data_IF_732412611985
#
_entry.id   IF_732412611985
#
_cell.length_a   1.000
_cell.length_b   1.000
_cell.length_c   1.000
_cell.angle_alpha   90.00
_cell.angle_beta   90.00
_cell.angle_gamma   90.00
#
_symmetry.space_group_name_H-M   'P 1'
#
loop_
_entity.id
_entity.type
_entity.pdbx_description
1 polymer ?
#
# COMPACT_ATOMS: atom_id res chain seq x y z
N UNK A 1 -5.74 -1.58 -0.84
CA UNK A 1 -6.44 -0.82 -1.62
C UNK A 1 -8.06 -0.82 -1.45
N UNK A 2 -8.45 -2.22 -0.64
CA UNK A 2 -10.16 -2.10 -0.08
C UNK A 2 -10.39 -1.45 0.82
N UNK A 3 -9.60 -0.98 1.68
CA UNK A 3 -9.98 0.03 2.76
C UNK A 3 -10.06 1.66 2.15
N UNK A 4 -8.95 1.69 1.70
CA UNK A 4 -9.27 3.31 0.84
C UNK A 4 -10.58 3.25 0.05
N UNK A 5 -10.65 2.32 -0.85
CA UNK A 5 -11.84 1.94 -1.70
C UNK A 5 -13.14 2.25 -0.94
N UNK A 6 -13.76 1.27 0.07
CA UNK A 6 -14.50 1.54 1.10
C UNK A 6 -14.56 2.86 2.01
N UNK A 7 -13.43 4.17 2.34
CA UNK A 7 -13.68 5.06 2.97
C UNK A 7 -13.88 5.77 1.38
N UNK A 8 -13.70 6.31 0.32
CA UNK A 8 -14.27 6.79 -0.68
C UNK A 8 -15.94 6.44 -0.82
N UNK A 9 -16.20 4.85 -1.06
CA UNK A 9 -18.09 4.63 -0.61
C UNK A 9 -18.62 5.40 0.05
N UNK A 10 -17.95 5.56 1.51
CA UNK A 10 -18.51 6.00 2.99
C UNK A 10 -18.82 7.46 2.02
N UNK A 11 -17.86 8.48 2.24
CA UNK A 11 -17.25 10.14 2.19
C UNK A 11 -17.95 10.62 0.76
N UNK A 12 -18.11 9.91 -0.30
CA UNK A 12 -18.64 10.51 -1.33
C UNK A 12 -20.16 10.12 -1.88
N UNK A 13 -20.36 8.88 -1.47
CA UNK A 13 -21.65 8.20 -2.31
C UNK A 13 -22.33 8.38 -1.12
N UNK A 14 -22.44 7.80 0.37
CA UNK A 14 -23.27 7.29 1.12
C UNK A 14 -23.42 6.37 0.97
N UNK A 15 -22.56 5.23 0.51
CA UNK A 15 -23.01 4.00 -0.35
C UNK A 15 -22.29 2.83 0.94
N UNK A 16 -23.19 2.58 1.81
CA UNK A 16 -22.92 2.07 2.97
C UNK A 16 -22.48 0.44 2.89
N UNK A 17 -23.60 0.13 1.61
CA UNK A 17 -23.45 -1.10 1.53
C UNK A 17 -22.00 -2.14 0.51
N UNK A 18 -21.64 -0.95 -0.17
CA UNK A 18 -20.31 -1.32 -0.92
C UNK A 18 -19.13 -1.25 0.16
N UNK A 19 -19.49 -0.18 0.42
CA UNK A 19 -17.93 -0.08 2.14
C UNK A 19 -18.18 -1.09 2.69
N UNK A 20 -18.82 -1.82 3.42
CA UNK A 20 -19.37 -2.66 4.12
C UNK A 20 -18.51 -4.15 3.53
N UNK A 21 -18.57 -4.29 2.05
CA UNK A 21 -17.79 -5.62 1.48
C UNK A 21 -16.59 -5.06 1.02
N UNK A 22 -16.48 -3.80 1.26
CA UNK A 22 -14.77 -3.40 0.79
C UNK A 22 -14.13 -3.68 2.22
N UNK A 23 -14.31 -3.27 3.36
CA UNK A 23 -13.76 -3.57 4.58
C UNK A 23 -14.53 -4.74 5.00
N UNK A 24 -15.03 -5.31 4.69
CA UNK A 24 -14.51 -6.81 4.78
C UNK A 24 -13.58 -7.91 4.02
N UNK A 25 -13.13 -7.12 3.11
CA UNK A 25 -12.05 -7.63 2.01
C UNK A 25 -11.00 -7.43 2.96
N UNK A 26 -10.48 -5.88 3.42
CA UNK A 26 -9.52 -5.29 3.69
C UNK A 26 -9.02 -6.45 4.90
N UNK A 27 -10.16 -6.84 6.06
CA UNK A 27 -10.26 -7.45 7.31
C UNK A 27 -9.68 -8.76 6.79
N UNK A 28 -9.79 -9.47 5.75
CA UNK A 28 -10.28 -11.07 5.15
C UNK A 28 -8.53 -11.00 4.67
N UNK A 29 -7.76 -10.11 4.21
CA UNK A 29 -7.10 -9.99 3.36
C UNK A 29 -5.54 -9.34 4.67
N UNK A 30 -6.14 -8.64 5.49
CA UNK A 30 -4.99 -7.83 6.23
C UNK A 30 -6.00 -8.07 7.93
N UNK A 31 -5.67 -9.55 8.48
CA UNK A 31 -6.19 -9.33 9.52
C UNK A 31 -5.64 -8.88 10.79
N UNK A 32 -4.43 -8.12 10.45
CA UNK A 32 -4.07 -7.16 11.96
C UNK A 32 -4.00 -5.67 11.10
N UNK A 33 -4.28 -5.44 10.37
CA UNK A 33 -5.01 -4.04 10.19
C UNK A 33 -6.36 -3.23 10.61
N UNK A 34 -5.99 -3.30 12.16
CA UNK A 34 -7.57 -2.79 13.11
C UNK A 34 -8.37 -2.18 12.43
N UNK A 35 -7.89 -0.72 11.44
CA UNK A 35 -8.43 0.37 11.07
C UNK A 35 -9.77 0.26 10.20
N UNK A 36 -9.65 -1.33 9.39
CA UNK A 36 -10.52 -1.84 8.67
C UNK A 36 -11.48 -2.59 9.60
N UNK A 37 -11.49 -3.26 10.84
CA UNK A 37 -12.60 -3.71 11.83
C UNK A 37 -13.13 -2.58 12.15
N UNK A 38 -13.44 -1.61 12.43
CA UNK A 38 -13.78 -0.67 13.41
C UNK A 38 -14.32 0.12 12.21
N UNK A 39 -13.90 0.79 11.03
CA UNK A 39 -14.47 1.07 9.74
C UNK A 39 -16.26 0.22 9.22
N UNK A 40 -15.23 -0.88 9.52
CA UNK A 40 -16.73 -2.49 8.83
C UNK A 40 -17.59 -2.06 10.25
N UNK A 41 -17.45 -1.93 11.49
CA UNK A 41 -18.51 -2.14 12.49
C UNK A 41 -18.91 -0.79 12.30
N UNK A 42 -18.64 0.17 12.22
CA UNK A 42 -19.18 1.37 12.55
C UNK A 42 -20.17 1.10 10.92
N UNK A 43 -19.99 0.76 9.94
CA UNK A 43 -20.95 0.67 8.75
C UNK A 43 -21.67 -0.71 9.38
N UNK A 44 -22.16 -1.89 9.57
CA UNK A 44 -22.59 -2.45 10.23
C UNK A 44 -23.93 -1.44 11.17
N UNK A 45 -23.06 -1.07 11.78
CA UNK A 45 -23.99 -0.06 13.01
C UNK A 45 -24.97 0.87 12.16
N UNK A 46 -24.41 1.96 10.95
CA UNK A 46 -25.13 2.67 10.57
C UNK A 46 -25.95 1.83 9.30
N UNK A 47 -25.97 0.48 9.27
CA UNK A 47 -26.70 -0.21 8.51
C UNK A 47 -28.16 -1.22 9.40
N UNK A 48 -27.79 -0.72 10.70
CA UNK A 48 -28.76 -1.35 11.66
C UNK A 48 -28.05 -2.87 12.26
N UNK A 49 -27.74 -3.40 11.73
CA UNK A 49 -26.88 -4.39 12.02
C UNK A 49 -25.83 -4.99 13.17
N UNK A 50 -26.55 -4.08 14.45
CA UNK A 50 -25.87 -4.16 15.78
C UNK A 50 -25.12 -5.24 16.02
N UNK A 51 -25.37 -6.51 15.94
CA UNK A 51 -24.91 -7.87 16.34
C UNK A 51 -23.90 -8.05 15.53
N UNK A 52 -23.79 -7.84 14.23
CA UNK A 52 -22.91 -8.14 13.14
C UNK A 52 -21.73 -6.75 13.59
N UNK A 53 -22.10 -5.39 14.16
CA UNK A 53 -21.27 -4.04 14.46
C UNK A 53 -20.63 -4.54 15.90
N UNK A 54 -21.46 -5.19 16.83
CA UNK A 54 -20.27 -5.79 17.81
C UNK A 54 -19.64 -6.35 17.69
N UNK A 55 -19.95 -7.84 17.17
CA UNK A 55 -19.24 -9.12 16.78
C UNK A 55 -17.97 -8.52 15.89
N UNK A 56 -18.04 -7.56 15.24
CA UNK A 56 -16.80 -7.26 13.94
C UNK A 56 -15.97 -6.58 15.35
N UNK A 57 -16.48 -5.12 15.78
CA UNK A 57 -15.73 -4.97 17.32
C UNK A 57 -14.82 -5.43 18.37
N UNK A 58 -15.27 -6.54 18.67
CA UNK A 58 -14.80 -7.48 19.33
C UNK A 58 -13.81 -8.45 18.91
N UNK A 59 -14.09 -8.75 17.59
CA UNK A 59 -12.89 -9.61 16.96
C UNK A 59 -11.47 -8.22 16.84
N UNK A 60 -11.76 -7.32 16.73
CA UNK A 60 -10.63 -5.67 16.09
C UNK A 60 -10.07 -5.41 17.50
N UNK A 61 -10.88 -5.34 18.46
CA UNK A 61 -10.26 -5.31 20.32
C UNK A 61 -9.83 -6.64 20.59
N UNK A 62 -9.77 -8.00 20.28
CA UNK A 62 -9.64 -8.99 20.84
C UNK A 62 -8.06 -9.00 19.57
N UNK A 63 -7.92 -7.76 18.49
CA UNK A 63 -6.52 -8.67 17.98
C UNK A 63 -5.86 -7.44 18.18
N UNK A 64 -6.19 -6.83 18.32
CA UNK A 64 -5.54 -4.93 19.44
C UNK A 64 -4.63 -5.98 20.25
N UNK A 65 -5.62 -6.26 20.95
CA UNK A 65 -4.81 -6.98 22.20
C UNK A 65 -3.29 -7.95 22.21
N UNK A 66 -4.47 -8.80 21.22
CA UNK A 66 -3.25 -9.99 20.89
C UNK A 66 -1.93 -9.27 19.89
N UNK A 67 -1.65 -8.32 19.33
CA UNK A 67 -0.34 -7.36 18.74
C UNK A 67 0.36 -6.44 19.82
N UNK A 68 -0.30 -6.33 21.01
CA UNK A 68 -0.37 -5.08 22.22
C UNK A 68 -0.38 -3.65 21.51
N UNK A 69 -1.29 -3.89 20.45
CA UNK A 69 -1.66 -2.09 19.88
C UNK A 69 -3.12 -1.77 20.83
N UNK A 70 -2.60 -0.57 20.88
CA UNK A 70 -4.27 0.72 20.74
C UNK A 70 -5.12 0.23 19.90
N UNK A 71 -6.44 0.70 20.23
CA UNK A 71 -7.17 0.57 19.49
C UNK A 71 -7.20 2.34 18.20
N UNK A 72 -7.33 2.06 17.15
CA UNK A 72 -7.03 2.57 16.16
C UNK A 72 -8.33 3.91 16.34
N UNK A 73 -7.84 5.12 15.99
CA UNK A 73 -8.81 6.43 16.04
C UNK A 73 -9.63 6.71 14.71
N UNK A 74 -10.67 7.44 14.55
CA UNK A 74 -11.43 7.20 13.26
C UNK A 74 -10.22 8.35 12.81
N UNK A 75 -10.20 7.71 11.03
CA UNK A 75 -9.17 9.09 10.73
C UNK A 75 -10.14 10.05 9.91
N UNK A 76 -9.04 11.23 9.99
CA UNK A 76 -9.86 12.09 9.04
C UNK A 76 -9.64 11.88 7.51
N UNK A 77 -10.59 12.23 6.81
CA UNK A 77 -10.90 12.05 5.21
C UNK A 77 -10.11 13.15 4.96
N UNK A 78 -9.21 13.92 3.76
CA UNK A 78 -9.22 14.66 3.01
C UNK A 78 -9.13 14.60 1.58
N UNK A 79 -9.81 15.37 0.39
CA UNK A 79 -9.46 15.46 -0.51
C UNK A 79 -9.33 16.62 -1.47
N UNK A 80 -8.54 16.71 -2.45
CA UNK A 80 -7.72 17.97 -2.89
C UNK A 80 -9.11 18.75 -3.46
N UNK A 81 -9.42 20.19 -2.70
CA UNK A 81 -10.02 21.62 -3.30
C UNK A 81 -9.95 21.59 -4.84
N UNK A 82 -9.36 20.97 -5.38
CA UNK A 82 -9.02 21.19 -6.83
C UNK A 82 -10.29 20.37 -7.58
N UNK A 83 -11.04 20.69 -8.60
CA UNK A 83 -11.94 19.89 -9.53
C UNK A 83 -11.63 19.43 -9.96
N UNK A 84 -12.24 17.86 -10.28
CA UNK A 84 -11.55 16.64 -11.07
C UNK A 84 -11.65 16.73 -12.58
N UNK A 85 -11.17 17.45 -13.84
CA UNK A 85 -11.35 17.48 -15.10
C UNK A 85 -11.20 16.08 -15.36
N UNK A 86 -12.57 15.81 -15.66
CA UNK A 86 -12.67 14.17 -16.64
C UNK A 86 -12.37 14.33 -17.55
N UNK A 87 -12.11 15.47 -18.82
CA UNK A 87 -11.88 15.32 -20.05
C UNK A 87 -10.73 15.55 -20.23
N UNK A 88 -9.53 16.07 -19.46
CA UNK A 88 -8.22 16.52 -19.09
C UNK A 88 -7.51 14.82 -19.39
N UNK A 89 -8.30 14.10 -18.04
CA UNK A 89 -7.86 13.20 -18.16
C UNK A 89 -7.85 11.79 -18.63
N UNK A 90 -9.33 11.74 -19.32
CA UNK A 90 -9.36 10.84 -20.36
C UNK A 90 -9.03 11.31 -22.05
N UNK A 91 -8.46 12.31 -22.26
CA UNK A 91 -7.60 13.11 -23.39
C UNK A 91 -6.27 12.37 -22.83
N UNK A 92 -5.85 13.05 -22.22
CA UNK A 92 -4.07 12.37 -21.71
C UNK A 92 -4.02 10.71 -21.69
N UNK A 93 -5.23 9.87 -21.60
CA UNK A 93 -5.18 8.45 -21.45
C UNK A 93 -5.84 7.42 -22.96
N UNK A 94 -5.64 8.66 -23.80
CA UNK A 94 -6.56 8.45 -24.76
C UNK A 94 -5.22 7.63 -25.92
N UNK A 95 -5.36 7.00 -26.59
CA UNK A 95 -4.03 6.36 -27.77
C UNK A 95 -3.10 6.92 -27.81
N UNK A 96 -1.84 6.85 -27.90
CA UNK A 96 -0.37 7.30 -28.33
C UNK A 96 0.37 6.01 -28.75
N UNK A 97 1.70 6.74 -29.28
CA UNK A 97 2.77 5.82 -29.62
C UNK A 97 3.64 5.55 -28.54
N UNK A 98 3.78 6.33 -27.47
CA UNK A 98 4.77 6.25 -26.23
C UNK A 98 4.81 4.82 -25.26
N UNK A 99 5.86 4.19 -24.84
CA UNK A 99 5.83 3.16 -24.07
C UNK A 99 6.52 3.62 -22.68
N UNK A 100 5.94 3.32 -21.74
CA UNK A 100 7.04 3.40 -20.16
C UNK A 100 7.26 1.97 -19.25
N UNK A 101 8.87 1.84 -19.54
CA UNK A 101 9.53 0.67 -19.04
C UNK A 101 9.46 0.58 -17.46
N UNK A 102 8.63 -0.18 -16.45
CA UNK A 102 8.61 0.16 -15.22
C UNK A 102 9.58 -0.76 -14.60
N UNK A 103 10.13 -0.55 -13.24
CA UNK A 103 10.10 -1.25 -12.03
C UNK A 103 10.04 -0.88 -11.02
N UNK A 104 9.44 -2.04 -9.97
CA UNK A 104 8.74 -1.89 -9.04
C UNK A 104 9.07 -2.90 -7.76
N UNK A 105 9.56 -2.35 -7.47
CA UNK A 105 10.82 -2.88 -5.99
C UNK A 105 10.97 -2.18 -4.83
N UNK A 106 10.75 -3.07 -4.01
CA UNK A 106 10.56 -2.31 -2.37
C UNK A 106 12.09 -2.93 -1.84
N UNK A 107 12.83 -1.73 -1.23
CA UNK A 107 14.30 -1.76 -0.38
C UNK A 107 14.01 -1.96 0.78
N UNK A 108 14.27 -2.63 1.38
CA UNK A 108 14.71 -2.85 2.96
C UNK A 108 16.27 -3.45 3.25
N UNK A 109 17.30 -2.46 3.46
CA UNK A 109 18.26 -2.17 3.61
C UNK A 109 19.44 -2.76 2.40
N UNK A 110 19.89 -3.67 2.48
CA UNK A 110 20.55 -4.23 1.21
C UNK A 110 19.93 -5.07 0.10
N UNK A 111 18.33 -5.36 1.06
CA UNK A 111 18.02 -6.64 -0.28
C UNK A 111 16.67 -5.66 -0.83
N UNK A 112 16.40 -6.60 -1.62
CA UNK A 112 15.75 -6.43 -2.86
C UNK A 112 14.53 -7.14 -3.32
N UNK A 113 13.31 -6.69 -2.93
CA UNK A 113 12.15 -7.57 -3.18
C UNK A 113 11.38 -6.94 -4.18
N UNK A 114 10.92 -8.03 -5.12
CA UNK A 114 10.47 -7.04 -5.99
C UNK A 114 8.89 -7.33 -6.20
N UNK A 115 7.87 -6.86 -6.78
CA UNK A 115 6.36 -6.55 -5.92
C UNK A 115 5.82 -7.49 -6.73
N UNK A 116 6.17 -8.71 -7.02
CA UNK A 116 5.65 -9.84 -8.27
C UNK A 116 4.34 -9.91 -8.01
N UNK A 117 3.61 -9.80 -9.23
CA UNK A 117 2.20 -10.29 -9.41
C UNK A 117 1.34 -8.72 -8.82
N UNK A 118 2.11 -7.85 -8.65
CA UNK A 118 1.31 -6.31 -8.18
C UNK A 118 0.75 -5.79 -9.56
N UNK A 119 -0.33 -5.23 -8.81
CA UNK A 119 -0.65 -4.19 -10.32
C UNK A 119 -0.28 -2.75 -10.23
N UNK A 120 0.19 -1.87 -10.80
CA UNK A 120 1.01 -0.50 -11.11
C UNK A 120 -0.33 -0.12 -11.25
N UNK A 121 -1.25 1.06 -10.81
CA UNK A 121 -1.94 2.23 -11.52
C UNK A 121 -0.95 3.29 -11.95
N UNK A 122 -1.48 3.92 -13.26
CA UNK A 122 -0.93 4.89 -13.82
C UNK A 122 -1.92 5.71 -14.34
N UNK A 123 -2.29 7.39 -13.60
CA UNK A 123 -2.93 8.32 -13.65
C UNK A 123 -2.24 9.64 -14.37
N UNK A 124 -2.99 10.00 -15.53
CA UNK A 124 -2.32 11.24 -15.92
C UNK A 124 -2.37 12.21 -14.57
N UNK A 125 -1.12 12.64 -14.55
CA UNK A 125 -0.68 14.03 -13.61
C UNK A 125 -1.13 15.43 -14.07
N UNK A 126 -2.80 15.63 -14.39
CA UNK A 126 -3.89 16.69 -13.91
C UNK A 126 -3.59 17.51 -12.78
N UNK A 127 -3.93 18.96 -12.73
CA UNK A 127 -3.79 19.39 -11.88
C UNK A 127 -4.08 19.32 -10.60
N UNK A 128 -5.67 18.45 -10.62
CA UNK A 128 -6.09 17.62 -9.72
C UNK A 128 -4.89 16.45 -8.82
N UNK A 129 -4.94 15.31 -9.84
CA UNK A 129 -3.99 14.32 -9.64
C UNK A 129 -2.55 15.26 -8.42
N UNK A 130 -1.73 16.57 -9.00
CA UNK A 130 -0.47 17.04 -8.39
C UNK A 130 -1.33 17.97 -7.30
N UNK A 131 -2.45 18.13 -7.18
CA UNK A 131 -3.22 19.17 -6.05
C UNK A 131 -3.10 18.18 -4.92
N UNK A 132 -3.75 16.53 -4.90
CA UNK A 132 -4.53 15.57 -4.54
C UNK A 132 -2.73 15.30 -3.89
N UNK A 133 -1.72 15.12 -4.51
CA UNK A 133 -0.34 14.71 -4.20
C UNK A 133 0.58 15.44 -3.52
N UNK A 134 0.41 16.76 -3.83
CA UNK A 134 0.76 18.21 -2.73
C UNK A 134 -0.09 17.93 -1.21
N UNK A 135 -1.09 17.68 -1.28
CA UNK A 135 -2.01 17.76 -0.21
C UNK A 135 -1.69 16.17 0.79
N UNK A 136 -1.57 15.15 -0.10
CA UNK A 136 -0.96 14.31 0.82
C UNK A 136 0.60 14.36 1.34
N UNK A 137 1.46 14.95 0.13
CA UNK A 137 2.83 15.26 1.51
C UNK A 137 2.42 15.95 2.55
N UNK A 138 1.70 16.97 2.47
CA UNK A 138 1.56 17.77 3.34
C UNK A 138 0.93 17.42 4.52
N UNK A 139 -0.38 16.70 4.19
CA UNK A 139 -1.13 16.28 5.11
C UNK A 139 -1.91 14.57 5.90
N UNK A 140 -1.17 13.93 5.05
CA UNK A 140 -1.64 12.64 5.12
C UNK A 140 -0.35 11.92 6.46
N UNK A 141 -0.90 11.43 7.45
CA UNK A 141 0.06 10.89 8.62
C UNK A 141 -0.87 9.98 9.34
N UNK A 142 -1.00 9.94 10.61
CA UNK A 142 -1.12 8.62 11.42
C UNK A 142 -2.68 8.53 11.44
N UNK A 143 -2.98 10.06 11.42
CA UNK A 143 -4.70 10.12 11.71
C UNK A 143 -5.37 10.62 10.24
N UNK A 144 -4.83 11.18 9.73
CA UNK A 144 -5.33 11.72 8.82
C UNK A 144 -4.85 11.49 6.82
N UNK A 145 -6.18 11.03 5.88
CA UNK A 145 -5.95 10.13 4.86
C UNK A 145 -6.02 10.73 3.75
N UNK A 146 -5.55 10.98 2.82
CA UNK A 146 -5.84 11.75 1.74
C UNK A 146 -5.92 10.94 0.67
N UNK A 147 -7.04 11.22 0.13
CA UNK A 147 -7.71 10.17 -0.62
C UNK A 147 -8.38 10.94 -2.35
N UNK A 148 -8.30 10.43 -3.78
CA UNK A 148 -8.77 10.82 -4.97
C UNK A 148 -10.36 10.48 -4.92
N UNK A 149 -10.91 11.50 -5.40
CA UNK A 149 -12.28 11.30 -5.63
C UNK A 149 -12.28 9.74 -6.30
N UNK A 150 -13.70 9.32 -6.35
CA UNK A 150 -14.08 8.23 -7.04
C UNK A 150 -14.25 8.72 -8.98
N UNK A 151 -14.17 9.38 -9.10
CA UNK A 151 -14.16 9.38 -10.26
C UNK A 151 -12.74 9.23 -10.98
N UNK A 152 -12.02 10.47 -10.75
CA UNK A 152 -10.43 10.31 -10.63
C UNK A 152 -10.03 8.97 -10.74
N UNK A 153 -9.99 7.62 -9.67
CA UNK A 153 -9.99 6.47 -9.52
C UNK A 153 -10.51 5.52 -11.02
N UNK A 154 -11.14 6.31 -11.47
CA UNK A 154 -11.44 5.41 -12.46
C UNK A 154 -10.44 5.43 -13.88
N UNK A 155 -9.75 7.03 -14.38
CA UNK A 155 -8.81 7.32 -14.82
C UNK A 155 -7.64 6.82 -15.13
N UNK A 156 -7.11 5.88 -15.11
CA UNK A 156 -5.80 5.14 -15.03
C UNK A 156 -5.84 3.66 -16.13
N UNK A 157 -4.95 3.76 -16.45
CA UNK A 157 -4.32 2.89 -17.33
C UNK A 157 -3.40 1.68 -15.80
N UNK A 158 -3.64 0.17 -16.18
CA UNK A 158 -2.58 -0.59 -15.11
C UNK A 158 -1.74 -1.52 -15.63
N UNK A 159 -0.71 -1.93 -15.24
CA UNK A 159 0.02 -3.20 -15.55
C UNK A 159 0.47 -3.99 -14.88
N UNK A 160 0.37 -5.29 -14.44
CA UNK A 160 1.02 -6.53 -13.68
C UNK A 160 2.33 -6.48 -13.79
N UNK A 161 3.21 -6.07 -12.56
CA UNK A 161 4.64 -6.47 -11.97
C UNK A 161 5.10 -8.30 -12.42
N UNK A 162 6.06 -8.44 -12.97
CA UNK A 162 6.08 -9.86 -13.04
C UNK A 162 7.44 -10.14 -12.26
N UNK A 163 8.06 -11.33 -11.95
CA UNK A 163 8.54 -11.80 -11.17
C UNK A 163 9.90 -11.46 -11.16
N UNK A 164 10.81 -10.01 -11.90
CA UNK A 164 11.89 -9.91 -12.10
C UNK A 164 11.42 -7.77 -11.71
N UNK A 165 10.69 -7.47 -10.66
CA UNK A 165 9.23 -6.68 -10.64
C UNK A 165 9.62 -5.77 -12.02
N UNK A 166 9.55 -5.80 -13.02
CA UNK A 166 9.42 -5.34 -14.31
C UNK A 166 8.07 -5.11 -14.60
N UNK A 167 7.73 -3.93 -15.22
CA UNK A 167 6.26 -3.55 -15.67
C UNK A 167 6.31 -2.94 -16.95
N UNK A 168 5.04 -2.51 -17.83
CA UNK A 168 5.35 -1.78 -18.99
C UNK A 168 3.48 -1.17 -19.16
N UNK A 169 3.76 0.25 -19.37
CA UNK A 169 2.65 0.19 -19.84
C UNK A 169 3.12 0.86 -21.52
N UNK A 170 1.74 0.93 -21.80
CA UNK A 170 1.86 1.53 -23.69
C UNK A 170 0.95 1.89 -24.36
N UNK A 171 0.68 2.48 -25.92
CA UNK A 171 0.03 3.49 -26.35
C UNK A 171 -0.39 4.63 -25.26
N UNK A 172 0.48 5.50 -24.79
CA UNK A 172 0.15 6.75 -23.48
C UNK A 172 0.75 7.75 -24.66
N UNK A 173 -0.12 9.27 -24.40
CA UNK A 173 0.44 10.32 -24.87
C UNK A 173 1.54 10.55 -24.49
N UNK A 174 2.44 12.12 -24.93
CA UNK A 174 2.81 12.61 -24.00
C UNK A 174 2.25 13.34 -23.15
N UNK A 175 3.04 13.52 -22.45
CA UNK A 175 2.72 14.17 -21.08
C UNK A 175 3.04 13.40 -19.65
N UNK A 176 2.90 14.13 -18.60
CA UNK A 176 3.43 13.69 -17.15
C UNK A 176 2.21 12.44 -16.49
N UNK A 177 2.85 11.62 -15.84
CA UNK A 177 1.69 10.51 -15.15
C UNK A 177 2.52 10.12 -13.61
N UNK A 178 1.92 9.54 -13.03
CA UNK A 178 1.92 8.82 -11.49
C UNK A 178 1.59 7.88 -11.68
N UNK A 179 2.40 6.76 -11.40
CA UNK A 179 2.36 5.89 -10.75
C UNK A 179 2.53 5.49 -9.86
N UNK A 180 1.64 4.08 -9.05
CA UNK A 180 1.63 3.80 -7.71
C UNK A 180 1.27 2.38 -7.69
N UNK A 181 1.74 1.88 -6.63
CA UNK A 181 1.79 0.40 -6.31
C UNK A 181 1.45 -0.05 -4.82
N UNK A 182 0.74 -1.07 -4.73
CA UNK A 182 0.52 -1.12 -3.19
C UNK A 182 1.70 -2.98 -3.03
N UNK A 183 2.44 -2.75 -2.46
CA UNK A 183 3.12 -3.89 -2.31
C UNK A 183 2.85 -4.05 -0.84
N UNK A 184 2.38 -5.59 -0.52
CA UNK A 184 2.22 -6.33 0.88
C UNK A 184 3.20 -7.36 0.44
N UNK A 185 4.24 -7.62 1.29
CA UNK A 185 5.29 -8.99 1.33
C UNK A 185 5.65 -9.51 2.64
N UNK A 186 5.70 -10.41 3.26
CA UNK A 186 6.98 -11.01 4.35
C UNK A 186 8.25 -11.26 4.20
N UNK A 187 9.24 -10.53 4.86
CA UNK A 187 10.60 -10.62 4.49
C UNK A 187 11.08 -11.46 5.57
N UNK A 188 11.83 -12.65 5.32
CA UNK A 188 12.43 -13.65 6.46
C UNK A 188 13.43 -13.41 6.22
N UNK A 189 14.18 -13.04 8.22
CA UNK A 189 15.16 -12.62 8.92
C UNK A 189 15.73 -13.76 9.05
N UNK A 190 16.98 -14.70 9.04
CA UNK A 190 17.72 -15.60 9.96
C UNK A 190 18.70 -14.50 10.35
N UNK A 191 18.99 -15.54 11.52
CA UNK A 191 20.21 -14.88 12.58
C UNK A 191 20.48 -15.83 13.73
N UNK A 192 21.81 -16.04 13.59
CA UNK A 192 21.96 -17.13 14.56
C UNK A 192 22.47 -16.08 16.00
N UNK A 193 21.92 -16.32 17.11
CA UNK A 193 21.63 -16.69 18.22
C UNK A 193 22.60 -17.21 19.05
N UNK A 194 23.55 -15.97 19.90
CA UNK A 194 24.11 -16.86 20.84
C UNK A 194 23.42 -17.73 22.09
N UNK A 195 23.57 -18.91 22.28
CA UNK A 195 22.97 -19.54 23.64
C UNK A 195 23.85 -20.14 24.44
N UNK A 196 25.22 -19.99 24.53
CA UNK A 196 25.73 -20.59 25.47
C UNK A 196 27.57 -20.92 25.15
N UNK A 197 27.81 -20.73 26.21
CA UNK A 197 28.88 -21.27 25.99
C UNK A 197 30.13 -22.29 26.98
N UNK A 198 30.42 -23.52 26.62
CA UNK A 198 31.48 -24.59 27.12
C UNK A 198 32.35 -23.76 27.12
N UNK A 199 32.89 -24.10 28.28
CA UNK A 199 34.99 -24.27 28.28
C UNK A 199 35.15 -25.30 28.87
N UNK A 200 36.40 -25.92 29.08
CA UNK A 200 37.30 -26.76 29.60
C UNK A 200 38.71 -26.80 29.59
N UNK A 201 39.44 -27.47 30.75
CA UNK A 201 40.65 -27.47 30.52
C UNK A 201 41.46 -28.20 30.01
N UNK A 202 42.44 -28.09 29.17
CA UNK A 202 42.93 -29.05 28.14
C UNK A 202 44.65 -28.90 28.58
N UNK A 203 44.62 -29.02 29.77
CA UNK A 203 46.04 -28.88 30.46
C UNK A 203 46.94 -27.51 30.59
N UNK A 204 47.60 -26.70 30.57
CA UNK A 204 47.92 -25.44 30.43
C UNK A 204 46.47 -24.57 29.88
N UNK A 205 45.83 -24.88 28.94
CA UNK A 205 45.14 -23.87 28.31
C UNK A 205 43.54 -24.30 28.68
N UNK A 206 42.92 -23.12 28.22
CA UNK A 206 41.20 -23.38 28.38
C UNK A 206 40.80 -23.15 26.91
N UNK A 207 40.13 -23.84 26.23
CA UNK A 207 39.34 -24.07 25.47
C UNK A 207 37.90 -23.91 25.66
N UNK A 208 37.39 -22.87 24.39
CA UNK A 208 36.12 -22.07 24.85
C UNK A 208 35.51 -22.06 23.43
N UNK A 209 33.94 -22.78 23.89
CA UNK A 209 33.21 -23.20 22.19
C UNK A 209 31.57 -22.00 22.63
N UNK A 210 31.71 -21.41 21.47
CA UNK A 210 30.34 -20.42 21.86
C UNK A 210 29.29 -21.49 21.04
N UNK A 211 28.27 -21.75 21.26
CA UNK A 211 27.10 -22.04 20.43
C UNK A 211 26.46 -21.37 20.47
N UNK A 212 25.43 -21.26 19.36
CA UNK A 212 24.70 -20.62 18.59
C UNK A 212 23.62 -21.57 17.77
N UNK A 213 22.17 -20.80 17.84
CA UNK A 213 21.01 -21.51 17.44
C UNK A 213 20.43 -20.56 16.21
N UNK A 214 20.10 -20.80 14.98
CA UNK A 214 19.33 -20.70 14.05
C UNK A 214 18.19 -19.59 14.22
N UNK A 215 17.76 -18.30 14.97
CA UNK A 215 16.05 -17.74 14.68
C UNK A 215 15.80 -16.90 13.61
N UNK A 216 14.44 -17.77 13.05
CA UNK A 216 13.98 -16.97 11.76
C UNK A 216 13.02 -15.92 12.53
N UNK A 217 13.02 -15.02 11.56
CA UNK A 217 11.95 -14.13 12.32
C UNK A 217 10.76 -13.31 10.98
N UNK A 218 9.81 -13.60 10.97
CA UNK A 218 8.89 -13.41 9.55
C UNK A 218 8.56 -11.66 9.93
N UNK A 219 8.92 -10.77 8.96
CA UNK A 219 8.33 -9.41 9.34
C UNK A 219 7.77 -9.06 7.98
N UNK A 220 6.04 -8.45 8.50
CA UNK A 220 5.41 -8.22 7.15
C UNK A 220 5.73 -7.10 6.82
N UNK A 221 5.39 -6.72 5.40
CA UNK A 221 6.04 -5.09 4.72
C UNK A 221 4.54 -4.53 4.35
N UNK A 222 4.08 -3.31 4.47
CA UNK A 222 3.34 -2.90 3.64
C UNK A 222 3.54 -1.41 2.85
N UNK A 223 4.18 -1.98 1.62
CA UNK A 223 4.85 -0.97 1.02
C UNK A 223 3.84 0.53 -0.14
N UNK A 224 4.05 1.40 -0.47
CA UNK A 224 3.63 2.46 -1.37
C UNK A 224 4.35 2.57 -2.32
N UNK A 225 4.72 1.94 -3.01
CA UNK A 225 5.55 2.35 -4.27
C UNK A 225 5.14 2.88 -5.24
N UNK A 226 5.72 4.01 -5.54
CA UNK A 226 5.39 5.55 -6.27
C UNK A 226 6.96 6.04 -7.43
N UNK A 227 6.19 6.58 -8.34
CA UNK A 227 7.03 7.42 -9.14
C UNK A 227 6.31 8.48 -10.04
N UNK A 228 6.59 9.71 -10.68
CA UNK A 228 6.52 10.12 -12.08
C UNK A 228 7.23 9.73 -13.04
N UNK A 229 6.48 10.41 -14.25
CA UNK A 229 7.10 10.04 -15.24
C UNK A 229 6.68 11.02 -16.40
N UNK A 230 7.66 11.33 -17.32
CA UNK A 230 7.28 12.38 -18.17
C UNK A 230 7.46 11.86 -19.63
N UNK A 231 6.48 11.71 -20.41
CA UNK A 231 6.90 11.98 -22.02
C UNK A 231 6.85 12.22 -22.86
N UNK A 232 7.85 13.10 -23.29
CA UNK A 232 8.10 14.54 -23.92
C UNK A 232 7.56 14.59 -25.31
N UNK A 233 7.52 13.34 -25.99
CA UNK A 233 6.63 13.13 -28.24
C UNK A 233 6.70 11.87 -27.51
N UNK A 234 5.51 11.99 -28.74
CA UNK A 234 4.65 10.69 -29.05
C UNK A 234 5.63 9.68 -29.77
N UNK A 235 5.48 8.49 -29.33
CA UNK A 235 6.24 7.40 -29.68
C UNK A 235 7.75 6.67 -28.70
N UNK A 236 7.93 8.47 -27.80
CA UNK A 236 8.71 8.24 -26.56
C UNK A 236 8.77 6.54 -26.26
N UNK A 237 10.17 6.16 -25.55
CA UNK A 237 10.50 5.05 -24.61
C UNK A 237 10.76 5.81 -23.45
N UNK A 238 10.24 5.53 -22.29
CA UNK A 238 10.96 6.24 -21.40
C UNK A 238 11.11 5.15 -19.52
N UNK A 239 11.80 5.57 -18.66
CA UNK A 239 11.87 4.64 -18.04
C UNK A 239 11.03 4.95 -16.72
N UNK A 240 10.94 4.11 -15.95
CA UNK A 240 10.22 4.44 -14.30
C UNK A 240 10.47 3.65 -13.48
N UNK A 241 11.04 3.89 -12.63
CA UNK A 241 11.47 3.31 -11.08
C UNK A 241 10.46 3.78 -9.88
N UNK A 242 9.30 2.85 -9.69
CA UNK A 242 9.02 3.27 -8.02
C UNK A 242 9.66 2.62 -7.08
N UNK A 243 9.75 3.61 -5.88
CA UNK A 243 10.38 3.41 -5.27
C UNK A 243 9.66 3.60 -3.75
N UNK A 244 9.58 2.91 -2.01
CA UNK A 244 9.02 3.16 -1.47
C UNK A 244 9.14 4.52 -1.05
N UNK A 245 7.58 5.20 -0.71
CA UNK A 245 7.12 6.37 -0.33
C UNK A 245 7.35 6.34 1.22
N UNK A 246 7.88 7.22 2.41
CA UNK A 246 7.67 7.00 3.51
C UNK A 246 6.71 7.20 3.82
#
# INVERSE_FOLDING_TARGET
LYFNRGLILLQEMHRLDRAVADFAKAVQLAPNYLEAYFMLADSYDSQGQQALADQTREAGKRRARELGKELPKRKSVLFPGVPFDKEAASSALSSGGSTVLGKAVSKKGSRSFAADGVQVSLYPATPYFEAWYRLREAREDADTVVLVCREAEKFKVTSRVDQNGDFVFRNLKPGRYFAQAYFEFTQVKKSKVYVGTDSYRDGPYMVTTNHYEDRVRHIDHSDRLEGFVEIQKDGDTVKLSLKDHK
#
